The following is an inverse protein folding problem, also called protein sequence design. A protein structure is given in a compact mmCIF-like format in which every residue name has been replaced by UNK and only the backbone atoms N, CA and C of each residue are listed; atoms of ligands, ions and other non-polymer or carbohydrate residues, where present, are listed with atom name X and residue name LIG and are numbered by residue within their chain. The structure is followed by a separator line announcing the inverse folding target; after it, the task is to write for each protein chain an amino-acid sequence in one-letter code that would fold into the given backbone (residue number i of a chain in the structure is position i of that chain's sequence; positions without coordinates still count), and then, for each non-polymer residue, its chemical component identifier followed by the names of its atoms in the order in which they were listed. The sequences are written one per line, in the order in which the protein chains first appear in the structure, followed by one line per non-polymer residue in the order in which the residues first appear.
data_IF_784109373552
#
_entry.id   IF_784109373552
#
_cell.length_a   1.000
_cell.length_b   1.000
_cell.length_c   1.000
_cell.angle_alpha   90.00
_cell.angle_beta   90.00
_cell.angle_gamma   90.00
#
_symmetry.space_group_name_H-M   'P 1'
#
loop_
_entity.id
_entity.type
_entity.pdbx_description
1 polymer ?
#
# COMPACT_ATOMS: atom_id res chain seq x y z
N UNK A 1 -29.11 16.38 39.19
CA UNK A 1 -28.19 16.56 38.42
C UNK A 1 -27.39 15.72 37.78
N UNK A 2 -27.12 13.57 38.30
CA UNK A 2 -26.62 13.11 37.60
C UNK A 2 -27.41 13.00 35.91
N UNK A 3 -28.99 12.63 35.86
CA UNK A 3 -28.99 12.33 34.47
C UNK A 3 -28.57 13.07 33.44
N UNK A 4 -28.59 14.54 33.64
CA UNK A 4 -28.27 15.37 32.70
C UNK A 4 -26.89 15.25 32.08
N UNK A 5 -26.06 15.20 32.85
CA UNK A 5 -24.53 14.96 32.67
C UNK A 5 -24.34 13.87 31.66
N UNK A 6 -25.14 12.40 32.31
CA UNK A 6 -25.02 10.77 31.64
C UNK A 6 -25.74 11.41 29.65
N UNK A 7 -26.93 12.10 29.97
CA UNK A 7 -27.66 12.49 28.50
C UNK A 7 -26.48 12.84 27.34
N UNK A 8 -25.38 14.48 28.35
CA UNK A 8 -24.95 15.13 27.19
C UNK A 8 -23.74 14.08 26.84
N UNK A 9 -23.27 13.40 27.61
CA UNK A 9 -22.29 12.66 27.08
C UNK A 9 -22.32 11.99 25.97
N UNK A 10 -23.92 10.79 26.19
CA UNK A 10 -24.31 9.87 25.33
C UNK A 10 -24.22 10.80 23.86
N UNK A 11 -25.04 12.23 24.11
CA UNK A 11 -25.71 12.77 22.75
C UNK A 11 -24.36 13.02 22.26
N UNK A 12 -23.13 13.63 22.87
CA UNK A 12 -22.33 13.87 22.41
C UNK A 12 -20.98 12.71 21.64
N UNK A 13 -20.90 11.71 21.86
CA UNK A 13 -20.09 10.40 21.59
C UNK A 13 -21.29 9.82 20.52
N UNK A 14 -22.61 9.81 20.35
CA UNK A 14 -23.03 9.57 18.93
C UNK A 14 -22.86 10.64 18.09
N UNK A 15 -22.77 11.17 18.11
CA UNK A 15 -22.55 12.85 17.39
C UNK A 15 -21.49 12.49 16.90
N UNK A 16 -20.58 12.36 17.58
CA UNK A 16 -19.17 12.07 17.00
C UNK A 16 -19.04 10.57 15.97
N UNK A 17 -19.64 9.84 16.59
CA UNK A 17 -19.42 8.68 16.26
C UNK A 17 -20.26 8.83 14.64
N UNK A 18 -21.64 9.08 14.80
CA UNK A 18 -22.21 8.98 13.48
C UNK A 18 -21.31 10.31 12.54
N UNK A 19 -20.39 11.83 12.68
CA UNK A 19 -20.18 11.95 11.43
C UNK A 19 -18.66 11.77 11.37
N UNK A 20 -18.13 10.30 11.80
CA UNK A 20 -17.23 9.86 11.74
C UNK A 20 -16.93 8.89 10.72
N UNK A 21 -18.26 8.09 10.76
CA UNK A 21 -18.87 6.68 9.94
C UNK A 21 -19.26 7.55 8.83
N UNK A 22 -20.24 9.05 8.41
CA UNK A 22 -20.56 9.46 7.36
C UNK A 22 -18.98 10.51 7.00
N UNK A 23 -18.15 10.31 7.45
CA UNK A 23 -16.73 11.05 6.73
C UNK A 23 -16.23 9.42 6.23
N UNK A 24 -16.22 8.33 6.77
CA UNK A 24 -15.41 7.11 6.66
C UNK A 24 -15.91 7.09 4.99
N UNK A 25 -15.06 7.50 3.92
CA UNK A 25 -15.63 6.68 2.43
C UNK A 25 -14.93 5.81 2.29
N UNK A 26 -14.98 4.11 2.83
CA UNK A 26 -14.43 2.93 2.25
C UNK A 26 -13.80 2.63 1.19
N UNK A 27 -14.72 3.19 -0.07
CA UNK A 27 -14.40 2.76 -1.28
C UNK A 27 -12.86 4.02 -1.49
N UNK A 28 -12.95 5.03 -1.01
CA UNK A 28 -11.72 6.44 -1.43
C UNK A 28 -10.63 5.38 -0.46
N UNK A 29 -11.03 5.02 0.87
CA UNK A 29 -9.93 4.36 1.77
C UNK A 29 -8.73 2.51 1.05
N UNK A 30 -10.19 2.21 0.40
CA UNK A 30 -9.42 1.20 -0.52
C UNK A 30 -8.62 1.59 -1.73
N UNK A 31 -8.98 2.43 -2.66
CA UNK A 31 -8.38 2.74 -4.03
C UNK A 31 -6.80 3.56 -3.41
N UNK A 32 -7.20 4.21 -2.45
CA UNK A 32 -6.02 4.85 -1.81
C UNK A 32 -4.91 3.91 -0.96
N UNK A 33 -5.47 3.01 -0.10
CA UNK A 33 -4.63 1.56 0.07
C UNK A 33 -3.51 1.22 -0.83
N UNK A 34 -4.61 0.66 -1.97
CA UNK A 34 -3.99 0.11 -3.23
C UNK A 34 -2.86 0.78 -3.72
N UNK A 35 -2.92 2.35 -4.04
CA UNK A 35 -2.35 3.05 -4.75
C UNK A 35 -1.25 2.99 -3.96
N UNK A 36 -1.03 2.91 -2.66
CA UNK A 36 0.13 2.75 -1.48
C UNK A 36 0.50 1.81 -1.37
N UNK A 37 0.14 0.37 -1.76
CA UNK A 37 0.65 -1.37 -1.92
C UNK A 37 1.21 -1.02 -2.99
N UNK A 38 0.79 -0.67 -4.30
CA UNK A 38 1.38 -0.63 -5.38
C UNK A 38 2.92 -0.13 -5.42
N UNK A 39 2.69 1.40 -5.13
CA UNK A 39 4.00 1.86 -5.02
C UNK A 39 5.01 1.39 -4.08
N UNK A 40 4.81 0.80 -2.97
CA UNK A 40 5.31 0.10 -2.34
C UNK A 40 6.35 -1.36 -2.37
N UNK A 41 5.41 -1.86 -3.83
CA UNK A 41 5.45 -3.23 -4.24
C UNK A 41 6.62 -2.71 -5.49
N UNK A 42 6.34 -1.43 -6.22
CA UNK A 42 7.31 -1.21 -7.02
C UNK A 42 8.75 -0.67 -6.44
N UNK A 43 8.93 -0.14 -5.30
CA UNK A 43 9.63 0.09 -4.74
C UNK A 43 10.94 -1.23 -4.26
N UNK A 44 10.01 -2.69 -3.47
CA UNK A 44 10.25 -3.34 -3.66
C UNK A 44 10.87 -4.54 -4.77
N UNK A 45 10.65 -3.92 -5.78
CA UNK A 45 11.22 -4.24 -7.25
C UNK A 45 12.06 -3.82 -7.43
N UNK A 46 12.11 -2.80 -7.30
CA UNK A 46 13.70 -1.95 -7.63
C UNK A 46 14.82 -2.14 -6.63
N UNK A 47 14.42 -2.55 -5.31
CA UNK A 47 15.11 -3.41 -4.27
C UNK A 47 15.83 -4.30 -4.57
N UNK A 48 14.95 -5.13 -5.72
CA UNK A 48 15.28 -6.26 -5.74
C UNK A 48 15.79 -6.24 -7.03
N UNK A 49 16.32 -5.51 -7.99
CA UNK A 49 17.31 -5.62 -9.18
C UNK A 49 18.41 -5.04 -8.65
N UNK A 50 18.65 -4.27 -7.51
CA UNK A 50 19.54 -3.74 -7.31
C UNK A 50 20.47 -4.66 -6.76
N UNK A 51 19.64 -5.93 -5.84
CA UNK A 51 20.28 -7.19 -4.83
C UNK A 51 21.06 -8.05 -6.04
N UNK A 52 19.73 -7.98 -7.00
CA UNK A 52 20.45 -9.00 -8.21
C UNK A 52 21.81 -8.32 -9.16
N UNK A 53 22.01 -7.17 -9.22
CA UNK A 53 22.74 -6.52 -9.99
C UNK A 53 24.20 -6.82 -9.03
N UNK A 54 23.97 -6.73 -7.63
CA UNK A 54 24.89 -6.62 -6.93
C UNK A 54 25.94 -8.21 -6.39
N UNK A 55 25.03 -9.28 -7.51
CA UNK A 55 25.20 -10.63 -6.69
C UNK A 55 25.47 -10.86 -8.59
N UNK A 56 25.43 -10.54 -9.83
CA UNK A 56 25.13 -11.09 -11.14
C UNK A 56 26.04 -10.05 -12.28
N UNK A 57 26.66 -8.73 -11.34
CA UNK A 57 27.20 -7.87 -12.17
C UNK A 57 26.42 -7.46 -13.23
N UNK A 58 25.25 -7.93 -13.95
CA UNK A 58 24.00 -7.29 -14.36
C UNK A 58 22.96 -7.04 -14.14
N UNK A 59 22.30 -6.03 -15.78
CA UNK A 59 20.73 -6.09 -14.92
C UNK A 59 19.69 -7.41 -15.31
N UNK A 60 19.16 -7.40 -14.53
CA UNK A 60 18.18 -8.20 -14.90
C UNK A 60 17.02 -7.85 -16.04
N UNK A 61 16.98 -9.25 -17.00
CA UNK A 61 15.71 -8.84 -18.00
C UNK A 61 14.12 -9.08 -18.01
N UNK A 62 14.06 -10.11 -16.89
CA UNK A 62 12.93 -10.08 -16.40
C UNK A 62 12.86 -10.27 -15.13
N UNK A 63 10.97 -10.39 -14.55
CA UNK A 63 10.63 -10.56 -13.20
C UNK A 63 10.59 -11.78 -12.50
N UNK A 64 10.75 -12.77 -13.97
CA UNK A 64 11.04 -13.97 -12.96
C UNK A 64 12.88 -14.40 -12.60
N UNK A 65 13.83 -13.32 -12.48
CA UNK A 65 15.04 -13.54 -12.16
C UNK A 65 14.98 -12.87 -10.56
N UNK A 66 14.16 -12.19 -10.23
CA UNK A 66 13.95 -11.35 -8.84
C UNK A 66 12.87 -12.26 -7.72
N UNK A 67 12.32 -13.14 -8.10
CA UNK A 67 11.52 -13.76 -6.89
C UNK A 67 12.57 -14.05 -5.81
N UNK A 68 13.26 -14.74 -5.72
CA UNK A 68 14.72 -15.05 -4.81
C UNK A 68 14.59 -13.89 -3.92
N UNK A 69 14.74 -12.51 -4.37
CA UNK A 69 15.32 -11.11 -3.50
C UNK A 69 14.00 -10.65 -3.43
N UNK A 70 12.48 -10.63 -3.13
CA UNK A 70 11.77 -10.59 -3.32
C UNK A 70 10.38 -11.55 -2.26
N UNK A 71 10.14 -10.75 -0.92
CA UNK A 71 9.02 -11.48 -0.45
C UNK A 71 7.33 -10.60 -1.30
N UNK A 72 7.17 -11.79 -2.12
CA UNK A 72 5.78 -11.12 -2.01
C UNK A 72 5.57 -11.60 -4.08
N UNK A 73 3.84 -11.38 -4.40
CA UNK A 73 3.92 -11.59 -5.65
C UNK A 73 3.93 -10.20 -7.02
N UNK A 74 4.88 -10.56 -7.66
CA UNK A 74 5.40 -9.46 -8.44
C UNK A 74 4.65 -9.76 -9.64
N UNK A 75 4.21 -10.75 -10.23
CA UNK A 75 3.51 -11.23 -11.52
C UNK A 75 3.08 -10.22 -12.26
N UNK A 76 2.72 -9.12 -11.91
CA UNK A 76 2.08 -8.10 -12.46
C UNK A 76 3.28 -6.95 -13.03
N UNK A 77 4.32 -7.36 -12.55
CA UNK A 77 5.58 -6.38 -12.51
C UNK A 77 6.37 -6.94 -13.95
N UNK A 78 7.06 -5.94 -14.54
CA UNK A 78 8.02 -6.04 -15.48
C UNK A 78 9.63 -5.17 -16.02
N UNK A 79 10.18 -5.82 -16.12
CA UNK A 79 11.20 -5.23 -16.53
C UNK A 79 11.54 -4.41 -17.44
N UNK A 80 12.00 -3.14 -17.34
CA UNK A 80 11.76 -2.13 -19.29
C UNK A 80 12.85 -1.38 -18.87
N UNK A 81 14.31 -1.82 -19.81
CA UNK A 81 15.51 -1.11 -19.50
C UNK A 81 16.23 -0.74 -18.18
N UNK A 82 16.20 -2.11 -17.53
CA UNK A 82 16.90 -2.69 -16.24
C UNK A 82 16.32 -1.70 -14.84
N UNK A 83 15.27 -1.15 -15.22
CA UNK A 83 13.83 -0.78 -14.06
C UNK A 83 12.64 -1.47 -13.91
N UNK A 84 12.20 -1.60 -12.63
CA UNK A 84 10.73 -2.09 -12.64
C UNK A 84 9.59 -0.95 -13.38
N UNK A 85 8.84 -1.58 -13.93
CA UNK A 85 7.57 -1.00 -14.61
C UNK A 85 6.14 -2.17 -14.25
N UNK A 86 5.48 -1.33 -13.86
CA UNK A 86 4.25 -1.28 -13.15
C UNK A 86 3.41 -0.85 -12.23
N UNK A 87 2.40 -1.36 -12.04
CA UNK A 87 1.25 -0.61 -10.72
C UNK A 87 2.44 0.43 -9.96
N UNK A 88 1.86 1.64 -9.72
CA UNK A 88 2.84 2.82 -8.93
C UNK A 88 4.14 2.66 -9.52
N UNK A 89 4.88 2.36 -10.21
CA UNK A 89 5.41 2.90 -11.37
C UNK A 89 5.09 3.33 -12.54
#
# INVERSE_FOLDING_TARGET
MRLIELATTCAVTVSIAGTSYAALNPEKLKADTIVVADRATCRIVDSAIVAYIAVNDTDPTSIAQLPPYVDGDITRYRIVAGRAAGPGC
#
